data_IF_274969164006
#
_entry.id   IF_274969164006
#
_cell.length_a   1.000
_cell.length_b   1.000
_cell.length_c   1.000
_cell.angle_alpha   90.00
_cell.angle_beta   90.00
_cell.angle_gamma   90.00
#
_symmetry.space_group_name_H-M   'P 1'
#
loop_
_entity.id
_entity.type
_entity.pdbx_description
1 polymer ?
#
# COMPACT_ATOMS: atom_id res chain seq x y z
N UNK A 1 32.23 3.42 3.22
CA UNK A 1 30.69 2.89 3.64
C UNK A 1 30.58 3.10 5.21
N UNK A 2 30.08 4.12 5.47
CA UNK A 2 29.46 3.76 7.20
C UNK A 2 28.03 3.59 7.34
N UNK A 3 28.11 2.53 8.47
CA UNK A 3 26.89 2.22 8.66
C UNK A 3 26.30 3.58 10.18
N UNK A 4 25.14 4.18 9.60
CA UNK A 4 24.49 4.30 10.60
C UNK A 4 23.51 3.59 11.43
N UNK A 5 23.78 3.11 12.96
CA UNK A 5 23.10 1.99 13.52
C UNK A 5 22.07 2.79 14.64
N UNK A 6 21.82 4.28 14.41
CA UNK A 6 21.21 5.29 15.28
C UNK A 6 19.87 5.70 14.54
N UNK A 7 18.81 5.19 15.62
CA UNK A 7 17.25 5.14 15.16
C UNK A 7 16.87 6.87 15.14
N UNK A 8 17.08 7.02 13.57
CA UNK A 8 16.96 9.11 13.17
C UNK A 8 15.12 9.39 13.64
N UNK A 9 15.69 10.56 14.07
CA UNK A 9 13.46 10.84 14.18
C UNK A 9 13.52 11.35 13.53
N UNK A 10 12.34 11.76 13.22
CA UNK A 10 11.22 12.75 11.84
C UNK A 10 11.80 13.90 11.30
N UNK A 11 12.38 14.37 12.45
CA UNK A 11 12.82 15.38 12.06
C UNK A 11 14.55 15.91 11.72
N UNK A 12 14.80 14.72 11.45
CA UNK A 12 16.50 14.74 10.63
C UNK A 12 17.17 14.47 9.19
N UNK A 13 15.94 13.82 8.90
CA UNK A 13 15.91 13.33 7.34
C UNK A 13 16.12 14.64 6.34
N UNK A 14 17.64 15.14 6.30
CA UNK A 14 18.20 16.06 4.92
C UNK A 14 18.41 14.56 4.15
N UNK A 15 17.82 14.70 3.04
CA UNK A 15 17.91 13.45 2.07
C UNK A 15 19.69 13.57 1.30
N UNK A 16 19.98 14.89 0.78
CA UNK A 16 21.05 15.81 0.68
C UNK A 16 21.36 17.05 0.98
N UNK A 17 22.96 16.72 1.42
CA UNK A 17 23.66 17.64 1.88
C UNK A 17 25.09 17.80 0.66
N UNK A 18 24.89 19.12 0.37
CA UNK A 18 26.42 19.58 -0.52
C UNK A 18 27.04 20.31 -0.10
N UNK A 19 28.46 19.22 0.22
CA UNK A 19 30.03 19.67 0.13
C UNK A 19 30.65 20.07 -0.85
N UNK A 20 30.98 20.46 -1.67
CA UNK A 20 31.83 21.06 -2.61
C UNK A 20 32.68 20.06 -4.00
N UNK A 21 31.80 19.02 -3.61
CA UNK A 21 32.35 17.56 -4.94
C UNK A 21 31.89 16.40 -5.05
N UNK A 22 31.39 16.47 -3.70
CA UNK A 22 30.79 14.71 -3.48
C UNK A 22 29.01 14.76 -2.39
N UNK A 23 28.16 14.17 -3.30
CA UNK A 23 26.42 14.69 -2.59
C UNK A 23 26.63 13.29 -1.34
N UNK A 24 26.35 13.45 -0.09
CA UNK A 24 26.00 12.71 0.59
C UNK A 24 24.41 12.25 0.49
N UNK A 25 23.81 10.69 0.07
CA UNK A 25 22.91 10.37 -0.28
C UNK A 25 22.46 9.26 0.95
N UNK A 26 21.21 9.11 1.91
CA UNK A 26 20.74 8.34 2.52
C UNK A 26 19.17 7.57 1.84
N UNK A 27 19.75 6.02 1.80
CA UNK A 27 18.79 5.55 1.55
C UNK A 27 18.09 4.84 2.83
N UNK A 28 16.76 5.02 2.77
CA UNK A 28 16.27 4.09 4.02
C UNK A 28 15.48 2.87 3.69
N UNK A 29 15.27 1.62 4.61
CA UNK A 29 14.64 1.20 4.37
C UNK A 29 13.26 0.85 5.62
N UNK A 30 12.21 0.14 5.05
CA UNK A 30 10.99 0.02 6.06
C UNK A 30 11.49 -0.54 7.42
N UNK A 31 12.40 -1.01 7.41
CA UNK A 31 12.98 -1.85 8.97
C UNK A 31 13.57 -0.64 9.94
N UNK A 32 13.01 1.04 9.13
CA UNK A 32 14.08 2.15 9.85
C UNK A 32 15.64 2.10 9.77
N UNK A 33 16.23 1.09 9.21
CA UNK A 33 17.75 1.13 8.56
C UNK A 33 17.97 2.11 7.53
N UNK A 34 18.78 2.91 7.24
CA UNK A 34 19.59 3.46 5.96
C UNK A 34 21.01 3.17 5.63
N UNK A 35 20.89 3.34 4.40
CA UNK A 35 22.58 3.12 3.92
C UNK A 35 23.05 4.75 3.76
N UNK A 36 24.27 4.98 4.26
CA UNK A 36 24.89 6.07 3.91
C UNK A 36 26.21 6.29 2.79
N UNK A 37 25.63 6.51 1.39
CA UNK A 37 26.47 6.68 0.10
C UNK A 37 26.99 8.58 0.43
N UNK A 38 28.44 8.40 0.06
CA UNK A 38 29.08 9.23 -0.17
C UNK A 38 29.44 9.46 -2.15
N UNK A 39 29.07 10.24 -2.67
CA UNK A 39 28.85 9.72 -4.23
C UNK A 39 29.79 10.87 -4.51
N UNK A 40 30.93 10.68 -6.00
CA UNK A 40 31.42 11.93 -6.67
C UNK A 40 30.80 12.00 -7.35
N UNK A 41 30.40 13.07 -7.78
CA UNK A 41 29.22 13.71 -9.15
C UNK A 41 28.11 13.00 -9.09
N UNK A 42 27.63 13.17 -7.54
CA UNK A 42 26.71 12.23 -6.77
C UNK A 42 25.13 12.96 -7.67
N UNK A 43 24.87 14.29 -8.19
CA UNK A 43 24.02 15.18 -8.57
C UNK A 43 23.66 14.28 -10.33
N UNK A 44 24.67 13.73 -11.16
CA UNK A 44 24.43 12.61 -12.23
C UNK A 44 23.82 11.35 -12.04
N UNK A 45 23.98 10.77 -10.46
CA UNK A 45 23.66 9.49 -10.46
C UNK A 45 22.58 9.01 -10.57
N UNK A 46 22.22 7.80 -11.69
CA UNK A 46 21.09 7.34 -12.02
C UNK A 46 20.64 6.76 -11.07
N UNK A 47 19.21 6.55 -10.90
CA UNK A 47 18.42 5.54 -10.02
C UNK A 47 19.05 4.08 -9.90
N UNK A 48 19.47 3.99 -11.28
CA UNK A 48 20.26 2.18 -11.06
C UNK A 48 21.18 2.23 -10.53
N UNK A 49 22.07 3.08 -10.15
CA UNK A 49 23.80 3.48 -10.23
C UNK A 49 23.30 3.11 -8.09
N UNK A 50 22.57 4.11 -7.52
CA UNK A 50 22.19 3.65 -6.50
C UNK A 50 21.41 2.29 -5.86
N UNK A 51 20.92 2.04 -6.78
CA UNK A 51 20.35 0.78 -6.86
C UNK A 51 20.93 -0.47 -6.61
N UNK A 52 21.86 -0.35 -7.35
CA UNK A 52 23.01 -1.26 -7.66
C UNK A 52 23.86 -1.56 -6.05
N UNK A 53 24.08 0.21 -5.48
CA UNK A 53 24.50 0.12 -4.13
C UNK A 53 24.19 -0.70 -3.25
N UNK A 54 22.92 -0.81 -3.19
CA UNK A 54 21.59 -1.23 -2.38
C UNK A 54 21.47 -3.13 -2.45
N UNK A 55 22.06 -3.54 -3.37
CA UNK A 55 21.96 -4.63 -4.10
C UNK A 55 22.85 -5.19 -2.97
N UNK A 56 24.22 -4.40 -3.25
CA UNK A 56 25.75 -5.16 -3.03
C UNK A 56 25.62 -5.00 -1.60
N UNK A 57 25.05 -3.72 -1.05
CA UNK A 57 25.09 -3.73 0.74
C UNK A 57 24.26 -4.79 1.33
N UNK A 58 23.07 -5.21 0.91
CA UNK A 58 21.73 -5.86 1.38
C UNK A 58 22.80 -7.03 1.00
N UNK A 59 23.40 -7.94 0.51
CA UNK A 59 23.90 -8.71 -0.35
C UNK A 59 22.42 -9.65 -0.95
N UNK A 60 22.15 -9.00 -1.97
CA UNK A 60 20.75 -9.59 -2.52
C UNK A 60 21.10 -10.27 -3.63
N UNK A 61 20.72 -11.24 -4.53
CA UNK A 61 20.73 -11.86 -4.93
C UNK A 61 20.38 -10.92 -6.67
N UNK A 62 21.40 -11.21 -7.74
CA UNK A 62 21.25 -10.17 -9.38
C UNK A 62 19.21 -10.64 -9.78
N UNK A 63 19.03 -12.49 -9.14
CA UNK A 63 17.62 -13.19 -9.67
C UNK A 63 16.48 -11.77 -9.14
N UNK A 64 17.17 -11.69 -7.86
CA UNK A 64 15.96 -10.69 -7.36
C UNK A 64 15.72 -8.97 -7.61
N UNK A 65 16.19 -8.29 -8.88
CA UNK A 65 16.65 -7.07 -9.09
C UNK A 65 15.16 -6.62 -9.13
N UNK A 66 13.97 -7.13 -9.49
CA UNK A 66 12.57 -6.96 -9.68
C UNK A 66 11.95 -6.81 -8.99
N UNK A 67 12.35 -7.09 -7.67
CA UNK A 67 11.49 -7.54 -6.86
C UNK A 67 11.09 -5.83 -5.96
N UNK A 68 12.43 -5.35 -6.21
CA UNK A 68 12.62 -3.59 -4.99
C UNK A 68 12.52 -3.00 -6.44
N UNK A 69 12.51 -1.29 -5.46
CA UNK A 69 12.81 -0.55 -6.37
C UNK A 69 13.01 0.59 -5.34
N UNK A 70 13.60 1.81 -6.35
CA UNK A 70 13.81 3.14 -5.34
C UNK A 70 12.49 3.76 -5.09
N UNK A 71 12.61 4.77 -4.43
CA UNK A 71 11.15 5.24 -4.41
C UNK A 71 11.55 6.70 -3.59
N UNK A 72 10.91 7.45 -3.85
CA UNK A 72 10.49 9.61 -3.53
C UNK A 72 9.45 8.81 -2.79
N UNK A 73 10.06 9.14 -1.31
CA UNK A 73 8.40 9.24 -0.47
C UNK A 73 8.24 10.47 0.46
N UNK A 74 7.10 10.91 0.06
CA UNK A 74 6.67 12.24 0.78
C UNK A 74 5.22 11.96 1.52
N UNK A 75 5.14 12.67 2.35
CA UNK A 75 3.29 12.61 3.18
C UNK A 75 2.40 13.25 2.10
N UNK A 76 2.79 13.58 1.28
CA UNK A 76 2.20 14.32 -0.07
C UNK A 76 1.74 13.22 -1.07
N UNK A 77 3.30 12.54 -1.55
CA UNK A 77 3.66 11.85 -2.82
C UNK A 77 4.43 10.37 -2.57
N UNK A 78 4.36 9.63 -3.13
CA UNK A 78 5.00 8.52 -2.96
C UNK A 78 5.50 7.88 -4.51
N UNK A 79 6.38 8.16 -5.29
CA UNK A 79 6.81 7.95 -6.38
C UNK A 79 7.93 7.31 -7.16
N UNK A 80 8.07 5.96 -7.61
CA UNK A 80 8.87 4.84 -8.18
C UNK A 80 9.55 5.80 -9.01
N UNK A 81 11.11 5.13 -8.71
CA UNK A 81 12.07 5.96 -9.71
C UNK A 81 12.33 4.63 -10.63
N UNK A 82 12.06 4.94 -12.15
CA UNK A 82 12.90 4.16 -13.59
C UNK A 82 14.12 4.32 -13.02
N UNK A 83 14.76 3.27 -13.80
CA UNK A 83 16.55 2.94 -13.77
C UNK A 83 17.41 4.38 -13.83
N UNK A 84 16.65 5.10 -14.96
CA UNK A 84 17.64 6.21 -15.63
C UNK A 84 16.87 7.76 -14.62
N UNK A 85 16.67 7.59 -13.70
CA UNK A 85 15.83 8.48 -13.05
C UNK A 85 17.04 8.97 -12.47
N UNK A 86 17.21 10.42 -12.25
CA UNK A 86 18.53 10.82 -11.62
C UNK A 86 17.65 11.56 -10.13
N UNK A 87 17.67 10.98 -8.72
CA UNK A 87 17.29 10.96 -7.95
C UNK A 87 17.37 12.73 -7.33
N UNK A 88 18.35 13.36 -7.57
CA UNK A 88 18.76 14.45 -7.16
C UNK A 88 18.28 15.60 -7.85
N UNK A 89 18.19 15.61 -9.32
CA UNK A 89 16.74 16.45 -10.08
C UNK A 89 15.59 16.02 -9.81
N UNK A 90 14.92 14.74 -9.01
CA UNK A 90 13.78 15.03 -9.14
C UNK A 90 13.26 15.63 -7.73
N UNK A 91 14.31 15.43 -6.89
CA UNK A 91 14.00 16.29 -5.77
C UNK A 91 13.93 17.67 -5.78
N UNK A 92 15.26 18.25 -6.57
CA UNK A 92 14.69 19.50 -7.11
C UNK A 92 13.61 19.84 -7.84
N UNK A 93 12.85 18.95 -8.21
CA UNK A 93 11.32 19.29 -9.36
C UNK A 93 10.14 18.49 -8.55
N UNK A 94 10.76 18.59 -7.09
CA UNK A 94 9.65 18.13 -6.23
C UNK A 94 8.00 18.68 -6.25
N UNK A 95 8.17 19.48 -6.14
CA UNK A 95 7.17 20.51 -6.07
C UNK A 95 6.74 20.82 -7.33
N UNK A 96 7.13 20.15 -8.58
CA UNK A 96 6.80 20.31 -9.49
C UNK A 96 5.72 19.19 -9.87
N UNK A 97 6.20 18.05 -9.10
CA UNK A 97 5.82 16.70 -9.26
C UNK A 97 4.40 16.64 -8.15
N UNK A 98 4.50 17.32 -7.35
CA UNK A 98 3.14 17.35 -6.48
C UNK A 98 2.11 17.77 -7.22
N UNK A 99 2.82 18.91 -7.62
CA UNK A 99 1.86 19.58 -8.34
C UNK A 99 1.04 18.98 -10.04
N UNK A 100 1.60 18.17 -10.05
CA UNK A 100 1.20 17.44 -11.02
C UNK A 100 0.65 16.09 -10.94
N UNK A 101 0.94 15.62 -9.55
CA UNK A 101 0.11 14.39 -9.41
C UNK A 101 -0.75 14.48 -8.07
N UNK A 102 -0.82 15.80 -7.69
CA UNK A 102 -1.54 15.90 -6.13
C UNK A 102 -2.13 16.34 -6.47
N UNK A 103 -3.30 17.54 -5.40
CA UNK A 103 -4.49 18.51 -5.20
C UNK A 103 -4.22 19.31 -3.77
N UNK A 104 -3.34 19.22 -3.63
CA UNK A 104 -2.04 20.10 -2.57
C UNK A 104 -1.83 20.92 -2.57
N UNK A 105 -2.18 21.96 -1.69
CA UNK A 105 -2.05 22.85 -2.03
C UNK A 105 -0.60 23.73 -1.49
N UNK A 106 -0.55 24.70 -2.40
CA UNK A 106 0.93 25.61 -2.68
C UNK A 106 2.01 25.53 -0.87
N UNK A 107 1.50 25.59 0.06
CA UNK A 107 1.69 26.02 0.85
C UNK A 107 2.21 24.38 1.44
N UNK A 108 1.68 23.47 1.39
CA UNK A 108 1.81 22.17 1.94
C UNK A 108 2.77 21.30 0.84
N UNK A 109 3.19 21.77 -0.49
CA UNK A 109 4.23 21.33 -1.88
C UNK A 109 5.49 22.09 -0.75
N UNK A 110 5.12 23.37 -0.47
CA UNK A 110 6.58 24.03 -0.49
C UNK A 110 7.05 23.59 0.84
N UNK A 111 6.68 22.86 1.62
CA UNK A 111 6.76 22.27 2.82
C UNK A 111 6.70 20.69 3.00
N UNK A 112 7.12 20.08 1.58
CA UNK A 112 6.74 18.67 1.45
C UNK A 112 8.33 18.27 1.46
N UNK A 113 8.84 17.41 1.85
CA UNK A 113 10.75 16.79 1.57
C UNK A 113 10.28 15.39 1.18
N UNK A 114 10.66 14.89 0.01
CA UNK A 114 10.91 13.21 -0.03
C UNK A 114 11.98 12.91 0.52
N UNK A 115 11.80 11.79 1.21
CA UNK A 115 12.97 10.48 1.33
C UNK A 115 13.17 9.96 0.09
N UNK A 116 14.28 8.96 -0.06
CA UNK A 116 14.87 8.05 -0.95
C UNK A 116 14.73 7.09 -0.25
N UNK A 117 13.92 5.96 -0.53
CA UNK A 117 13.61 4.79 -0.07
C UNK A 117 13.30 3.49 -1.29
N UNK A 118 14.07 2.37 -0.64
CA UNK A 118 14.29 1.59 -0.74
C UNK A 118 13.22 0.13 -0.45
N UNK A 119 11.93 -0.15 -1.34
CA UNK A 119 10.99 -1.01 -1.11
C UNK A 119 10.73 -1.83 -2.14
N UNK A 120 9.84 -2.91 -2.20
CA UNK A 120 8.81 -3.44 -2.57
C UNK A 120 8.48 -2.39 -3.65
N UNK A 121 8.75 -3.52 -5.13
CA UNK A 121 8.33 -2.73 -7.04
C UNK A 121 6.83 -3.05 -6.89
N UNK A 122 5.96 -2.43 -7.15
CA UNK A 122 4.45 -2.36 -6.61
C UNK A 122 3.78 -3.24 -7.99
N UNK A 123 5.07 -2.79 -9.06
CA UNK A 123 4.74 -3.82 -10.34
C UNK A 123 5.43 -5.30 -10.50
N UNK A 124 5.78 -5.80 -9.01
CA UNK A 124 6.72 -7.18 -9.25
C UNK A 124 5.41 -7.74 -8.87
N UNK A 125 5.07 -9.08 -9.37
CA UNK A 125 3.86 -9.90 -9.07
C UNK A 125 4.03 -10.85 -8.17
N UNK A 126 3.23 -10.90 -7.39
CA UNK A 126 2.64 -11.42 -5.87
C UNK A 126 3.08 -12.65 -6.67
N UNK A 127 2.40 -13.43 -7.55
CA UNK A 127 2.59 -14.92 -7.60
C UNK A 127 4.09 -15.46 -8.10
N UNK A 128 4.82 -14.74 -8.81
CA UNK A 128 6.41 -14.62 -8.58
C UNK A 128 7.12 -14.61 -6.81
N UNK A 129 6.82 -13.92 -6.18
CA UNK A 129 7.20 -14.13 -4.78
C UNK A 129 7.34 -14.89 -4.04
N UNK A 130 6.23 -15.84 -4.44
CA UNK A 130 6.10 -17.06 -3.70
C UNK A 130 7.38 -18.33 -4.03
N UNK A 131 7.61 -17.85 -5.05
CA UNK A 131 9.32 -18.70 -5.30
C UNK A 131 10.58 -18.14 -5.16
N UNK A 132 10.35 -16.96 -3.99
CA UNK A 132 11.34 -16.28 -3.55
C UNK A 132 12.09 -17.19 -2.48
N UNK A 133 13.18 -18.00 -2.41
CA UNK A 133 14.13 -18.55 -1.41
C UNK A 133 15.19 -17.99 -0.47
N UNK A 134 15.74 -16.86 -0.76
CA UNK A 134 16.62 -15.98 -0.43
C UNK A 134 16.07 -15.47 1.35
N UNK A 135 16.58 -15.62 1.89
CA UNK A 135 16.82 -15.01 3.44
C UNK A 135 16.47 -13.48 3.40
N UNK A 136 17.88 -12.65 3.04
CA UNK A 136 17.95 -11.02 2.68
C UNK A 136 16.92 -10.77 1.99
N UNK A 137 16.03 -11.07 0.86
CA UNK A 137 14.89 -10.70 0.54
C UNK A 137 13.53 -10.96 1.06
N UNK A 138 13.87 -12.21 1.72
CA UNK A 138 12.03 -12.25 2.50
C UNK A 138 12.32 -11.85 3.54
N UNK A 139 13.83 -10.97 4.47
CA UNK A 139 13.62 -10.21 5.23
C UNK A 139 13.26 -8.41 4.79
N UNK A 140 13.64 -8.16 3.69
CA UNK A 140 13.10 -6.80 3.38
C UNK A 140 11.52 -6.48 3.12
N UNK A 141 10.96 -7.79 2.44
CA UNK A 141 9.73 -7.95 2.30
C UNK A 141 9.14 -7.67 3.39
N UNK A 142 9.34 -8.65 4.74
CA UNK A 142 8.96 -9.02 5.71
C UNK A 142 8.72 -7.54 6.68
N UNK A 143 9.41 -6.41 6.41
CA UNK A 143 9.20 -5.49 7.51
C UNK A 143 8.75 -4.66 6.54
N UNK A 144 8.66 -4.32 5.26
CA UNK A 144 7.64 -3.40 4.36
C UNK A 144 5.79 -4.09 4.85
N UNK A 145 6.05 -5.46 4.82
CA UNK A 145 4.63 -6.52 5.07
C UNK A 145 4.44 -5.80 6.77
N UNK A 146 5.45 -6.39 7.17
CA UNK A 146 5.03 -5.59 8.86
C UNK A 146 4.80 -4.37 9.21
N UNK A 147 5.41 -3.13 8.56
CA UNK A 147 4.94 -1.58 8.24
C UNK A 147 3.56 -1.26 8.02
N UNK A 148 3.39 -2.39 6.60
CA UNK A 148 1.58 -2.22 6.51
C UNK A 148 0.62 -2.53 7.23
N UNK A 149 0.92 -3.83 7.99
CA UNK A 149 0.31 -4.16 9.31
C UNK A 149 0.13 -3.17 9.72
N UNK A 150 1.29 -2.59 10.82
CA UNK A 150 1.17 -1.81 11.73
C UNK A 150 0.37 -0.65 11.49
N UNK A 151 0.41 -0.11 10.16
CA UNK A 151 -0.06 1.34 9.26
C UNK A 151 -1.66 0.82 9.55
N UNK A 152 -1.93 -0.33 9.62
CA UNK A 152 -3.74 -0.57 9.24
C UNK A 152 -3.98 -0.56 8.09
N UNK A 153 -2.91 -0.52 6.57
CA UNK A 153 -2.85 -0.65 5.25
C UNK A 153 -3.43 -1.99 5.11
N UNK A 154 -2.67 -3.46 5.89
CA UNK A 154 -3.27 -4.59 5.46
C UNK A 154 -4.28 -5.01 6.77
N UNK A 155 -5.09 -5.32 6.71
CA UNK A 155 -6.24 -5.83 7.04
C UNK A 155 -6.72 -6.89 7.29
N UNK A 156 -6.44 -7.71 8.25
CA UNK A 156 -6.53 -9.27 8.61
C UNK A 156 -7.64 -9.22 9.82
N UNK A 157 -7.85 -10.78 9.52
CA UNK A 157 -8.54 -11.03 11.24
C UNK A 157 -8.06 -11.29 12.20
N UNK A 158 -8.85 -11.09 13.43
CA UNK A 158 -8.42 -11.01 15.02
C UNK A 158 -7.31 -12.55 15.03
N UNK A 159 -7.76 -13.24 14.69
CA UNK A 159 -6.73 -14.83 14.74
C UNK A 159 -5.01 -14.86 14.03
N UNK A 160 -5.78 -13.88 12.88
CA UNK A 160 -4.55 -14.34 12.26
C UNK A 160 -3.46 -12.64 12.75
N UNK A 161 -3.79 -11.74 13.28
CA UNK A 161 -2.72 -10.47 13.94
C UNK A 161 -1.93 -11.13 15.00
N UNK A 162 -2.70 -12.28 15.55
CA UNK A 162 -2.24 -12.77 16.79
C UNK A 162 -0.78 -13.61 16.08
N UNK A 163 -1.25 -14.74 15.29
CA UNK A 163 -0.25 -15.33 14.72
C UNK A 163 0.80 -14.60 14.14
N UNK A 164 0.68 -13.73 13.37
CA UNK A 164 1.49 -12.66 13.18
C UNK A 164 2.59 -11.88 14.46
N UNK A 165 1.89 -11.51 14.67
CA UNK A 165 2.27 -10.69 16.37
C UNK A 165 3.05 -12.06 17.39
N UNK A 166 3.24 -13.22 17.08
CA UNK A 166 3.61 -14.43 17.60
C UNK A 166 4.74 -14.65 16.72
N UNK A 167 4.33 -14.71 15.57
CA UNK A 167 5.98 -15.02 14.87
C UNK A 167 6.54 -13.79 14.71
N UNK A 168 6.29 -12.51 15.01
CA UNK A 168 7.03 -11.41 15.44
C UNK A 168 7.87 -11.70 16.47
N UNK A 169 7.28 -11.95 17.60
CA UNK A 169 7.89 -12.03 18.98
C UNK A 169 8.73 -12.98 18.81
N UNK A 170 8.96 -14.29 18.48
CA UNK A 170 9.73 -14.98 17.99
C UNK A 170 11.11 -14.47 17.37
N UNK A 171 10.85 -13.95 16.35
CA UNK A 171 11.60 -13.12 15.52
C UNK A 171 12.70 -11.94 16.44
N UNK A 172 12.28 -11.55 17.67
CA UNK A 172 12.34 -10.19 17.85
C UNK A 172 12.40 -10.65 19.25
N UNK A 173 12.23 -11.14 19.84
CA UNK A 173 12.08 -11.54 21.77
C UNK A 173 12.38 -13.06 21.99
N UNK A 174 12.98 -13.94 20.98
CA UNK A 174 13.60 -15.00 21.13
C UNK A 174 12.08 -16.10 21.36
N UNK A 175 12.53 -17.15 21.90
CA UNK A 175 12.15 -18.26 22.46
C UNK A 175 11.35 -17.75 23.28
N UNK A 176 9.91 -18.01 24.07
CA UNK A 176 8.97 -17.93 25.18
C UNK A 176 9.54 -18.71 26.09
N UNK A 177 9.80 -17.75 27.43
CA UNK A 177 10.37 -18.16 28.37
C UNK A 177 9.88 -17.44 29.04
N UNK A 178 8.64 -18.04 30.30
CA UNK A 178 7.91 -17.68 31.50
C UNK A 178 8.14 -16.83 32.15
N UNK A 179 9.87 -17.00 32.54
CA UNK A 179 10.60 -15.71 33.62
C UNK A 179 10.75 -14.22 32.76
N UNK A 180 11.06 -14.08 31.60
CA UNK A 180 10.83 -12.80 30.76
C UNK A 180 9.74 -12.49 30.35
N UNK A 181 8.83 -13.22 29.57
CA UNK A 181 7.65 -12.91 28.98
C UNK A 181 6.64 -13.25 30.23
N UNK A 182 6.81 -11.86 30.69
CA UNK A 182 5.59 -11.44 31.49
C UNK A 182 3.99 -10.69 31.03
N UNK A 183 2.81 -10.58 31.32
CA UNK A 183 1.96 -10.35 30.68
C UNK A 183 2.17 -8.36 30.45
N UNK A 184 3.00 -7.68 31.54
CA UNK A 184 3.29 -5.94 31.15
C UNK A 184 4.08 -6.40 30.03
N UNK A 185 5.05 -7.48 29.87
CA UNK A 185 5.98 -7.18 28.53
C UNK A 185 5.31 -6.84 27.29
N UNK A 186 4.37 -7.70 27.11
CA UNK A 186 2.93 -7.50 25.73
C UNK A 186 2.67 -6.29 25.97
N UNK A 187 2.33 -5.83 27.47
CA UNK A 187 1.20 -4.91 27.22
C UNK A 187 2.06 -3.41 26.66
N UNK A 188 3.22 -3.14 27.32
CA UNK A 188 4.02 -2.29 27.18
C UNK A 188 4.05 -2.27 25.38
N UNK A 189 4.41 -3.18 24.72
CA UNK A 189 4.67 -3.46 23.26
C UNK A 189 3.83 -3.54 22.89
N UNK A 190 2.32 -3.32 22.95
CA UNK A 190 1.55 -3.65 22.14
C UNK A 190 1.57 -2.83 20.79
N UNK A 191 1.80 -1.68 20.25
CA UNK A 191 2.38 -0.90 19.52
C UNK A 191 3.61 -0.77 18.23
N UNK A 192 4.17 -2.11 18.71
CA UNK A 192 4.90 -2.60 18.10
C UNK A 192 4.86 -3.69 17.26
N UNK A 193 3.29 -4.62 17.23
CA UNK A 193 3.07 -5.56 17.14
C UNK A 193 1.43 -5.47 16.69
N UNK A 194 0.76 -4.69 16.43
CA UNK A 194 -0.69 -4.62 16.15
C UNK A 194 -0.69 -3.29 15.92
N UNK A 195 -1.60 -2.95 14.51
CA UNK A 195 -1.90 -1.84 14.08
C UNK A 195 -2.92 -1.23 15.54
N UNK A 196 -3.09 0.45 15.34
CA UNK A 196 -3.47 0.96 16.68
C UNK A 196 -5.12 0.66 16.63
N UNK A 197 -6.24 0.24 15.24
CA UNK A 197 -7.64 0.17 15.83
C UNK A 197 -7.46 -1.51 16.33
N UNK A 198 -6.14 -1.77 16.39
CA UNK A 198 -6.85 -3.58 17.38
C UNK A 198 -6.50 -3.04 18.65
N UNK A 199 -5.92 -2.28 19.12
CA UNK A 199 -5.70 -2.05 20.84
C UNK A 199 -6.26 -1.29 21.31
N UNK A 200 -6.38 0.23 20.82
CA UNK A 200 -7.03 0.98 20.95
C UNK A 200 -8.34 0.69 21.04
N UNK A 201 -8.52 1.23 22.25
CA UNK A 201 -10.25 0.94 22.98
C UNK A 201 -11.14 1.53 22.29
N UNK A 202 -12.40 1.33 21.74
CA UNK A 202 -12.94 2.69 21.30
C UNK A 202 -13.55 3.05 22.46
N UNK A 203 -13.45 5.16 22.45
CA UNK A 203 -13.55 5.87 23.40
C UNK A 203 -15.01 6.48 23.21
N UNK A 204 -15.91 6.04 23.65
CA UNK A 204 -17.60 6.40 23.21
C UNK A 204 -18.14 6.08 24.52
N UNK A 205 -19.45 6.82 24.52
CA UNK A 205 -20.48 6.34 25.49
C UNK A 205 -21.76 5.29 25.29
N UNK A 206 -21.42 4.53 23.62
CA UNK A 206 -21.86 4.08 23.06
C UNK A 206 -20.89 2.33 22.95
N UNK A 207 -19.80 2.27 23.51
CA UNK A 207 -19.13 1.37 23.23
C UNK A 207 -19.16 0.06 24.62
N UNK A 208 -19.83 0.60 25.75
CA UNK A 208 -20.30 -0.18 26.49
C UNK A 208 -21.32 -1.46 26.41
N UNK A 209 -21.87 -0.84 24.83
CA UNK A 209 -23.46 -2.08 24.74
C UNK A 209 -22.76 -3.02 23.66
N UNK A 210 -21.53 -3.11 23.65
CA UNK A 210 -21.09 -4.08 22.06
C UNK A 210 -20.00 -5.62 23.08
N UNK A 211 -19.68 -5.24 24.06
CA UNK A 211 -18.85 -5.77 24.94
C UNK A 211 -19.62 -6.97 25.70
N UNK A 212 -20.13 -7.88 24.75
CA UNK A 212 -20.68 -8.94 26.05
C UNK A 212 -19.21 -10.68 25.86
N UNK A 213 -18.93 -11.03 26.86
CA UNK A 213 -17.85 -11.80 27.32
C UNK A 213 -16.66 -11.20 27.96
N UNK A 214 -16.22 -12.24 28.95
CA UNK A 214 -14.44 -12.57 28.85
C UNK A 214 -13.44 -12.48 27.72
N UNK A 215 -13.58 -10.86 27.13
CA UNK A 215 -12.42 -10.86 25.73
C UNK A 215 -11.04 -11.02 27.09
N UNK A 216 -10.66 -12.32 26.37
CA UNK A 216 -9.40 -11.79 26.54
C UNK A 216 -8.68 -11.77 26.34
N UNK A 217 -7.53 -10.63 27.25
CA UNK A 217 -6.79 -8.85 26.68
C UNK A 217 -6.19 -9.44 25.61
N UNK A 218 -6.14 -8.76 24.81
CA UNK A 218 -4.97 -8.86 23.34
C UNK A 218 -3.77 -9.23 24.16
N UNK A 219 -3.05 -8.71 24.87
CA UNK A 219 -2.04 -9.34 25.27
C UNK A 219 -1.73 -10.56 25.66
N UNK A 220 -2.90 -11.30 26.45
CA UNK A 220 -3.09 -12.51 26.53
C UNK A 220 -3.17 -13.44 25.45
N UNK A 221 -3.39 -13.15 24.25
CA UNK A 221 -3.95 -13.86 23.11
C UNK A 221 -2.16 -14.07 22.51
N UNK A 222 -1.99 -12.65 22.45
CA UNK A 222 -0.36 -12.45 21.83
C UNK A 222 0.69 -13.65 22.64
N UNK A 223 0.50 -13.42 23.81
CA UNK A 223 1.32 -14.14 24.58
C UNK A 223 1.12 -15.47 24.08
N UNK A 224 -0.24 -16.05 24.26
CA UNK A 224 -0.45 -17.48 23.95
C UNK A 224 0.00 -17.73 22.54
N UNK A 225 -0.31 -17.51 21.40
CA UNK A 225 0.36 -16.84 20.13
C UNK A 225 1.95 -16.97 20.16
N UNK A 226 2.87 -16.34 21.06
CA UNK A 226 4.22 -16.70 20.78
C UNK A 226 4.32 -17.62 21.64
N UNK A 227 4.05 -18.26 22.69
CA UNK A 227 4.69 -19.48 23.27
C UNK A 227 3.86 -20.32 22.69
N UNK A 228 2.81 -20.84 21.61
CA UNK A 228 2.48 -21.84 20.47
C UNK A 228 3.56 -21.84 19.50
N UNK A 229 4.14 -20.47 19.17
CA UNK A 229 4.31 -20.92 18.10
C UNK A 229 6.40 -21.07 18.44
N UNK A 230 7.05 -20.33 19.87
CA UNK A 230 7.77 -21.28 20.19
C UNK A 230 8.11 -22.44 20.67
N UNK A 231 6.83 -23.18 20.73
CA UNK A 231 7.24 -24.67 21.15
C UNK A 231 7.15 -25.44 19.61
N UNK A 232 6.59 -25.05 18.77
CA UNK A 232 7.08 -25.11 17.13
C UNK A 232 8.06 -25.75 16.65
N UNK A 233 8.74 -24.58 17.18
CA UNK A 233 10.68 -24.47 17.16
C UNK A 233 11.62 -24.64 18.52
N UNK A 234 10.93 -25.57 19.58
CA UNK A 234 11.35 -26.03 20.36
C UNK A 234 13.33 -26.21 20.41
N UNK A 235 13.24 -27.46 19.53
CA UNK A 235 14.20 -27.50 19.07
C UNK A 235 15.27 -27.32 18.12
N UNK A 236 15.35 -25.86 17.76
CA UNK A 236 15.62 -25.40 16.40
C UNK A 236 16.51 -24.11 17.18
N UNK A 237 17.17 -23.75 16.23
CA UNK A 237 17.87 -22.55 16.04
C UNK A 237 17.20 -21.72 15.53
N UNK A 238 17.04 -20.47 16.39
CA UNK A 238 15.74 -19.18 15.33
C UNK A 238 16.71 -18.47 14.94
N UNK A 239 17.99 -18.26 14.69
CA UNK A 239 18.43 -17.45 13.74
C UNK A 239 19.06 -17.97 12.70
N UNK A 240 19.15 -19.37 12.84
CA UNK A 240 19.04 -20.29 11.50
C UNK A 240 17.83 -20.54 10.39
N UNK A 241 16.60 -19.97 11.38
CA UNK A 241 15.00 -20.08 10.68
C UNK A 241 14.69 -18.63 10.47
N UNK A 242 15.41 -17.90 10.45
CA UNK A 242 15.08 -16.62 10.20
C UNK A 242 13.87 -16.31 9.09
N UNK A 243 15.01 -17.04 7.75
CA UNK A 243 14.53 -16.91 6.36
C UNK A 243 12.67 -18.10 6.21
N UNK A 244 12.74 -18.77 7.15
CA UNK A 244 11.35 -19.92 7.57
C UNK A 244 10.36 -18.91 8.13
N UNK A 245 10.71 -18.14 8.43
CA UNK A 245 9.83 -17.68 9.99
C UNK A 245 9.67 -16.01 8.81
N UNK A 246 10.48 -15.71 8.37
CA UNK A 246 10.03 -14.53 7.31
C UNK A 246 9.01 -14.40 6.56
N UNK A 247 9.35 -15.87 5.82
CA UNK A 247 8.61 -16.37 4.43
C UNK A 247 7.06 -16.64 5.25
N UNK A 248 6.63 -17.65 6.62
CA UNK A 248 5.63 -17.76 6.94
C UNK A 248 4.68 -16.51 7.28
N UNK A 249 5.10 -15.53 8.01
CA UNK A 249 4.98 -14.04 8.10
C UNK A 249 4.73 -13.70 6.32
N UNK A 250 5.00 -13.40 5.63
CA UNK A 250 4.44 -13.32 4.18
C UNK A 250 3.50 -14.23 3.57
N UNK A 251 3.39 -15.35 4.12
CA UNK A 251 2.43 -16.24 3.45
C UNK A 251 0.63 -16.18 4.05
N UNK A 252 0.70 -15.65 5.04
CA UNK A 252 -0.85 -14.79 5.92
C UNK A 252 -1.33 -13.87 5.33
N UNK A 253 0.05 -13.14 4.01
CA UNK A 253 -0.49 -11.88 3.95
C UNK A 253 -0.85 -11.95 2.18
N UNK A 254 -0.07 -12.87 1.21
CA UNK A 254 -0.22 -13.15 -0.06
C UNK A 254 -1.77 -13.60 -0.45
N UNK A 255 -2.22 -14.33 -0.05
CA UNK A 255 -3.57 -14.15 -0.31
C UNK A 255 -4.36 -12.94 -0.87
N UNK A 256 -4.18 -12.27 0.09
CA UNK A 256 -4.81 -11.16 0.27
C UNK A 256 -5.06 -9.84 -0.85
N UNK A 257 -6.05 -9.38 -1.47
CA UNK A 257 -6.04 -8.59 -2.88
C UNK A 257 -5.14 -7.21 -2.78
N UNK A 258 -5.05 -6.59 -1.44
CA UNK A 258 -4.29 -5.28 -1.31
C UNK A 258 -3.02 -5.58 -1.01
N UNK A 259 -2.37 -7.43 -1.01
CA UNK A 259 -1.02 -7.36 -0.70
C UNK A 259 0.00 -6.52 -2.06
N UNK A 260 1.03 -6.63 -1.83
CA UNK A 260 2.36 -5.07 -2.49
C UNK A 260 1.30 -4.42 -3.51
N UNK A 261 0.53 -3.46 -2.84
CA UNK A 261 -0.03 -2.54 -3.47
C UNK A 261 0.23 -0.78 -3.11
N UNK A 262 0.59 -0.19 -4.06
CA UNK A 262 0.65 1.37 -3.48
C UNK A 262 -0.51 1.56 -2.91
N UNK A 263 -1.01 2.41 -1.85
CA UNK A 263 -2.11 2.83 -0.75
C UNK A 263 -2.15 4.86 -1.23
N UNK A 264 -3.40 5.11 -1.58
CA UNK A 264 -3.87 6.14 -1.50
C UNK A 264 -5.09 6.65 -0.98
N UNK A 265 -4.60 7.96 0.31
CA UNK A 265 -5.78 7.97 0.80
C UNK A 265 -6.82 8.87 0.26
N UNK A 266 -7.99 7.85 0.23
CA UNK A 266 -9.50 8.53 -1.13
C UNK A 266 -10.70 8.43 0.42
N UNK A 267 -12.02 8.70 0.07
CA UNK A 267 -12.97 9.06 0.40
C UNK A 267 -13.84 8.32 -0.18
N UNK A 268 -15.08 8.20 -0.30
CA UNK A 268 -16.27 7.39 -0.61
C UNK A 268 -17.55 8.44 -0.09
N UNK A 269 -18.44 8.71 -1.01
CA UNK A 269 -20.12 9.17 -0.23
C UNK A 269 -20.73 8.20 0.44
N UNK A 270 -21.54 8.33 1.57
CA UNK A 270 -21.89 7.53 1.83
C UNK A 270 -23.32 7.48 1.44
N UNK A 271 -24.12 6.12 1.04
CA UNK A 271 -25.37 6.19 0.62
C UNK A 271 -26.16 7.23 1.01
N UNK A 272 -26.90 7.93 0.41
CA UNK A 272 -27.90 8.55 1.26
C UNK A 272 -28.88 7.38 1.86
N UNK A 273 -29.75 7.33 2.96
CA UNK A 273 -30.44 6.44 2.90
C UNK A 273 -31.75 7.79 3.24
N UNK A 274 -33.17 6.86 3.52
CA UNK A 274 -34.14 7.74 3.36
C UNK A 274 -34.70 8.67 3.97
N UNK A 275 -33.91 8.79 4.87
CA UNK A 275 -33.98 10.11 5.83
C UNK A 275 -32.49 10.87 5.99
N UNK A 276 -31.09 11.01 4.71
CA UNK A 276 -30.29 11.88 4.50
C UNK A 276 -30.43 12.73 4.69
N UNK A 277 -31.53 13.83 4.29
CA UNK A 277 -31.70 15.20 4.18
C UNK A 277 -31.45 15.34 5.80
N UNK A 278 -31.56 14.87 6.67
CA UNK A 278 -31.19 15.19 8.51
C UNK A 278 -30.22 15.26 9.01
N UNK A 279 -28.97 14.55 8.36
CA UNK A 279 -27.58 14.28 8.39
C UNK A 279 -26.74 14.73 7.15
N UNK A 280 -25.71 15.78 7.70
CA UNK A 280 -24.78 15.45 6.99
C UNK A 280 -24.28 14.74 6.30
N UNK A 281 -24.14 14.00 5.38
CA UNK A 281 -23.19 12.89 4.77
C UNK A 281 -22.14 13.13 5.02
N UNK A 282 -21.69 11.35 6.01
CA UNK A 282 -20.31 11.36 6.60
C UNK A 282 -19.53 10.20 5.06
N UNK A 283 -18.41 10.79 5.07
CA UNK A 283 -18.03 10.43 4.00
C UNK A 283 -17.17 9.45 4.30
N UNK A 284 -17.06 7.95 4.02
CA UNK A 284 -16.19 6.99 4.72
C UNK A 284 -14.87 7.01 3.99
N UNK A 285 -14.11 7.53 5.18
CA UNK A 285 -12.58 7.17 5.11
C UNK A 285 -12.13 5.87 4.45
N UNK A 286 -11.42 6.15 2.97
CA UNK A 286 -11.06 4.58 2.66
C UNK A 286 -9.76 4.52 2.01
N UNK A 287 -8.76 3.39 2.46
CA UNK A 287 -7.46 2.84 1.41
C UNK A 287 -8.01 2.75 -0.03
N UNK A 288 -7.37 3.13 -0.96
CA UNK A 288 -7.35 2.56 -2.23
C UNK A 288 -5.95 1.86 -2.44
N UNK A 289 -6.10 0.62 -2.62
CA UNK A 289 -5.16 0.24 -2.83
C UNK A 289 -4.89 -0.39 -4.26
N UNK A 290 -3.88 -0.29 -5.00
CA UNK A 290 -3.26 -0.22 -6.47
C UNK A 290 -1.93 -0.79 -6.62
N UNK A 291 -2.35 -2.69 -7.31
CA UNK A 291 -1.11 -3.70 -7.22
C UNK A 291 -1.41 -3.83 -8.88
N UNK A 292 -0.46 -4.88 -9.09
CA UNK A 292 -0.37 -5.53 -10.58
C UNK A 292 -1.85 -6.06 -10.94
N UNK A 293 -3.05 -6.79 -10.32
CA UNK A 293 -3.64 -7.67 -10.14
C UNK A 293 -4.92 -6.72 -10.44
N UNK A 294 -5.11 -5.71 -9.98
CA UNK A 294 -6.79 -4.82 -9.84
C UNK A 294 -6.26 -3.73 -8.80
N UNK A 295 -7.77 -3.12 -8.32
CA UNK A 295 -7.82 -2.32 -7.19
C UNK A 295 -8.63 -2.53 -6.36
N UNK A 296 -8.48 -2.32 -4.83
CA UNK A 296 -9.16 -2.63 -3.94
C UNK A 296 -9.21 -1.35 -3.08
N UNK A 297 -10.42 -1.24 -2.83
CA UNK A 297 -10.86 -0.32 -1.76
C UNK A 297 -11.33 -0.55 -0.35
N UNK A 298 -10.45 -0.17 0.85
CA UNK A 298 -10.47 -0.39 2.04
C UNK A 298 -11.38 0.32 3.25
N UNK A 299 -12.50 0.15 3.98
CA UNK A 299 -12.99 0.72 4.62
C UNK A 299 -12.31 1.18 5.87
N UNK A 300 -11.55 2.41 6.28
CA UNK A 300 -10.85 2.36 7.47
C UNK A 300 -11.07 2.98 9.23
N UNK A 301 -12.52 2.98 8.92
CA UNK A 301 -13.22 2.85 10.02
C UNK A 301 -13.69 1.20 10.34
N UNK A 302 -14.12 0.33 9.76
CA UNK A 302 -14.64 -0.86 9.84
C UNK A 302 -13.61 -1.58 9.59
N UNK A 303 -12.46 -1.20 8.89
CA UNK A 303 -11.23 -2.61 8.82
C UNK A 303 -11.77 -3.59 7.74
N UNK A 304 -12.84 -3.04 7.13
CA UNK A 304 -12.96 -4.27 5.75
C UNK A 304 -13.16 -3.75 4.61
N UNK A 305 -12.66 -4.62 3.58
CA UNK A 305 -12.36 -4.86 2.33
C UNK A 305 -13.81 -4.58 1.74
N UNK A 306 -13.92 -2.96 1.01
CA UNK A 306 -15.68 -2.88 0.44
C UNK A 306 -14.96 -3.47 -1.02
N UNK A 307 -14.51 -2.84 -1.76
CA UNK A 307 -14.69 -3.99 -2.71
C UNK A 307 -12.85 -4.28 -3.44
N UNK A 308 -13.04 -5.52 -4.50
CA UNK A 308 -11.63 -5.77 -4.47
C UNK A 308 -12.09 -5.87 -6.11
N UNK A 309 -11.24 -5.27 -7.28
CA UNK A 309 -12.12 -5.50 -8.58
C UNK A 309 -10.62 -6.04 -9.15
N UNK A 310 -10.47 -7.11 -9.85
CA UNK A 310 -9.28 -7.00 -11.23
C UNK A 310 -9.63 -6.30 -12.47
N UNK A 311 -8.36 -6.13 -13.28
CA UNK A 311 -8.29 -5.00 -14.03
C UNK A 311 -9.13 -5.23 -15.54
N UNK A 312 -9.75 -6.64 -15.37
CA UNK A 312 -10.53 -7.73 -16.74
C UNK A 312 -11.49 -7.04 -16.15
N UNK A 313 -12.02 -6.90 -15.51
CA UNK A 313 -13.78 -6.50 -14.97
C UNK A 313 -14.00 -4.95 -14.70
N UNK A 314 -12.97 -3.74 -14.76
CA UNK A 314 -12.66 -2.66 -14.36
C UNK A 314 -12.39 -1.63 -15.48
N UNK A 315 -13.56 -0.59 -15.59
CA UNK A 315 -13.22 0.31 -16.14
C UNK A 315 -12.70 1.74 -15.14
N UNK A 316 -12.06 2.28 -15.65
CA UNK A 316 -11.90 3.73 -14.77
C UNK A 316 -11.85 5.13 -15.75
N UNK A 317 -12.08 5.87 -14.91
CA UNK A 317 -12.12 7.57 -15.90
C UNK A 317 -11.88 8.58 -14.54
N UNK A 318 -10.98 9.40 -14.81
CA UNK A 318 -10.36 10.70 -13.86
C UNK A 318 -11.90 11.49 -13.61
N UNK A 319 -12.41 11.89 -12.61
CA UNK A 319 -12.65 13.49 -12.94
C UNK A 319 -12.17 14.76 -12.16
N UNK A 320 -12.59 15.63 -12.81
CA UNK A 320 -11.95 17.23 -12.31
C UNK A 320 -12.84 17.60 -11.30
N UNK A 321 -12.02 17.86 -10.36
CA UNK A 321 -13.30 18.76 -9.10
C UNK A 321 -14.51 19.72 -10.00
N UNK A 322 -15.35 19.38 -9.66
CA UNK A 322 -16.55 20.33 -10.07
C UNK A 322 -16.33 21.60 -9.01
N UNK A 323 -16.25 22.87 -9.62
CA UNK A 323 -16.05 24.10 -9.04
C UNK A 323 -17.31 24.85 -8.64
N UNK A 324 -18.41 23.92 -7.85
CA UNK A 324 -19.36 24.67 -7.17
C UNK A 324 -18.94 24.91 -5.87
N UNK A 325 -19.80 26.13 -5.81
CA UNK A 325 -19.35 27.54 -4.55
C UNK A 325 -18.82 27.20 -3.12
N UNK A 326 -18.45 25.46 -3.38
CA UNK A 326 -17.93 25.29 -1.84
C UNK A 326 -16.81 24.69 -2.04
N UNK A 327 -15.24 25.42 -1.58
CA UNK A 327 -13.79 25.55 -1.44
C UNK A 327 -13.27 24.09 -1.21
N UNK A 328 -14.07 23.25 -1.12
CA UNK A 328 -13.41 21.57 -1.28
C UNK A 328 -14.02 20.49 -1.86
N UNK A 329 -14.04 20.98 -3.23
CA UNK A 329 -14.47 20.01 -3.80
C UNK A 329 -12.97 18.92 -4.34
N UNK A 330 -12.88 17.83 -4.66
CA UNK A 330 -11.66 16.92 -4.35
C UNK A 330 -11.83 16.33 -6.10
N UNK A 331 -10.68 16.09 -6.85
CA UNK A 331 -10.42 15.23 -7.47
C UNK A 331 -10.53 13.73 -7.38
N UNK A 332 -11.44 13.31 -8.53
CA UNK A 332 -11.85 11.61 -8.40
C UNK A 332 -11.65 10.64 -9.05
N UNK A 333 -11.66 9.66 -9.35
CA UNK A 333 -11.60 8.29 -9.77
C UNK A 333 -13.26 7.64 -9.82
N UNK A 334 -13.65 7.84 -11.27
CA UNK A 334 -14.42 6.69 -11.32
C UNK A 334 -14.38 5.25 -11.39
N UNK A 335 -14.58 4.30 -10.64
CA UNK A 335 -14.23 2.74 -11.12
C UNK A 335 -15.92 2.37 -11.64
N UNK A 336 -15.86 1.88 -12.83
CA UNK A 336 -17.04 1.23 -12.67
C UNK A 336 -17.18 -0.55 -13.16
N UNK A 337 -17.58 -1.10 -12.51
CA UNK A 337 -17.38 -2.87 -12.40
C UNK A 337 -18.69 -3.28 -12.22
N UNK A 338 -18.96 -4.53 -12.49
CA UNK A 338 -19.97 -5.52 -12.79
C UNK A 338 -20.48 -6.21 -11.52
N UNK A 339 -21.32 -6.37 -11.44
CA UNK A 339 -21.83 -6.91 -9.57
C UNK A 339 -22.85 -7.93 -10.28
N UNK A 340 -22.93 -8.75 -9.43
CA UNK A 340 -24.34 -10.12 -9.34
C UNK A 340 -25.04 -9.66 -8.70
N UNK A 341 -26.40 -9.02 -8.83
CA UNK A 341 -27.33 -8.64 -7.58
C UNK A 341 -28.29 -9.88 -7.49
N UNK A 342 -28.87 -9.98 -6.70
CA UNK A 342 -30.30 -10.51 -6.44
C UNK A 342 -31.41 -10.01 -6.72
N UNK A 343 -32.18 -10.00 -7.59
CA UNK A 343 -33.28 -9.69 -7.79
C UNK A 343 -34.43 -10.29 -6.71
N UNK A 344 -35.76 -9.47 -6.16
CA UNK A 344 -36.67 -9.48 -5.23
C UNK A 344 -37.05 -11.28 -5.53
N UNK A 345 -36.85 -11.13 -6.82
CA UNK A 345 -37.53 -12.27 -7.25
C UNK A 345 -36.93 -13.98 -7.07
N UNK A 346 -35.37 -13.60 -6.65
CA UNK A 346 -34.53 -14.73 -6.55
C UNK A 346 -33.95 -14.48 -8.04
N UNK A 347 -33.82 -14.23 -8.60
CA UNK A 347 -33.02 -13.80 -10.31
C UNK A 347 -31.70 -13.10 -9.95
N UNK A 348 -30.70 -13.87 -10.12
CA UNK A 348 -29.02 -13.85 -10.25
C UNK A 348 -28.80 -12.46 -10.89
N UNK A 349 -29.09 -11.58 -11.78
CA UNK A 349 -28.93 -10.33 -12.77
C UNK A 349 -27.32 -9.16 -12.11
N UNK A 350 -26.50 -9.90 -13.45
CA UNK A 350 -25.75 -8.78 -13.70
C UNK A 350 -25.67 -7.12 -13.78
N UNK A 351 -25.33 -6.61 -13.27
CA UNK A 351 -25.20 -4.79 -12.97
C UNK A 351 -24.03 -4.22 -13.25
N UNK A 352 -24.27 -3.48 -13.30
CA UNK A 352 -23.18 -2.19 -13.92
C UNK A 352 -22.98 -1.75 -12.76
N UNK A 353 -22.13 -1.36 -11.86
CA UNK A 353 -21.98 -0.03 -10.80
C UNK A 353 -20.94 0.31 -11.25
N UNK A 354 -21.08 2.09 -10.74
CA UNK A 354 -20.03 3.10 -10.87
C UNK A 354 -19.89 3.58 -9.91
N UNK A 355 -18.59 3.45 -9.30
CA UNK A 355 -18.62 4.49 -7.47
C UNK A 355 -17.73 5.35 -7.71
N UNK A 356 -17.21 6.72 -7.30
CA UNK A 356 -16.57 7.71 -6.86
C UNK A 356 -16.07 7.75 -6.09
N UNK A 357 -14.63 7.69 -6.30
CA UNK A 357 -13.64 7.58 -5.32
C UNK A 357 -12.96 8.90 -5.04
N UNK A 358 -13.02 9.74 -4.32
CA UNK A 358 -12.19 10.78 -4.19
C UNK A 358 -10.78 10.80 -3.64
N UNK A 359 -9.91 11.32 -4.18
CA UNK A 359 -8.51 11.83 -3.43
C UNK A 359 -7.92 12.71 -4.15
N UNK A 360 -6.94 13.33 -3.40
CA UNK A 360 -6.27 14.86 -3.90
C UNK A 360 -4.80 13.81 -5.26
N UNK A 361 -4.83 12.43 -4.71
CA UNK A 361 -3.79 11.69 -5.49
C UNK A 361 -3.91 11.28 -6.74
N UNK A 362 -5.86 11.41 -6.96
CA UNK A 362 -6.75 10.61 -8.15
C UNK A 362 -5.24 10.55 -9.60
N UNK A 363 -5.01 11.59 -9.73
CA UNK A 363 -3.99 11.87 -10.83
C UNK A 363 -3.08 10.27 -10.86
N UNK A 364 -2.68 10.60 -10.11
CA UNK A 364 -1.53 9.34 -9.86
C UNK A 364 -1.87 8.07 -9.52
N UNK A 365 -3.08 7.94 -8.43
CA UNK A 365 -3.85 6.02 -8.74
C UNK A 365 -4.06 6.19 -10.15
N UNK A 366 -4.90 7.16 -11.38
CA UNK A 366 -4.88 6.48 -13.02
C UNK A 366 -3.92 6.51 -13.35
N UNK A 367 -2.55 7.10 -13.18
CA UNK A 367 -1.02 7.32 -13.73
C UNK A 367 -0.72 5.46 -13.57
N UNK A 368 -1.12 5.08 -11.92
CA UNK A 368 -0.33 3.77 -11.60
C UNK A 368 -1.47 2.77 -12.43
N UNK A 369 -2.70 2.64 -11.96
CA UNK A 369 -3.73 2.05 -12.89
C UNK A 369 -3.33 1.39 -14.33
N UNK A 370 -3.11 2.64 -15.05
CA UNK A 370 -2.34 2.72 -16.63
C UNK A 370 -1.42 1.93 -16.90
N UNK A 371 -0.23 2.40 -16.06
CA UNK A 371 0.65 2.12 -15.81
C UNK A 371 0.80 0.41 -15.30
N UNK A 372 0.31 -0.25 -14.65
CA UNK A 372 0.01 -1.85 -14.37
C UNK A 372 -0.77 -2.10 -15.57
N UNK A 373 -1.57 -1.50 -16.11
CA UNK A 373 -2.52 -2.54 -17.56
C UNK A 373 -2.07 -2.59 -18.72
N UNK A 374 -1.18 -1.35 -19.16
CA UNK A 374 0.41 -1.68 -19.85
C UNK A 374 1.10 -2.93 -19.84
N UNK A 375 1.69 -2.77 -18.83
CA UNK A 375 2.65 -3.60 -18.80
C UNK A 375 1.83 -5.15 -18.75
N UNK A 376 1.05 -5.61 -18.51
CA UNK A 376 0.13 -7.03 -18.42
C UNK A 376 -0.43 -7.21 -20.00
N UNK A 377 -0.58 -6.27 -20.68
CA UNK A 377 -0.91 -6.18 -22.42
C UNK A 377 0.55 -6.54 -22.46
N UNK A 378 2.22 -5.56 -22.36
CA UNK A 378 3.27 -6.05 -23.06
C UNK A 378 3.78 -7.81 -22.76
N UNK A 379 3.59 -8.14 -20.94
CA UNK A 379 3.63 -9.25 -20.59
C UNK A 379 2.70 -10.42 -21.48
N UNK A 380 1.55 -10.49 -21.83
CA UNK A 380 0.47 -11.21 -22.71
C UNK A 380 1.07 -11.20 -23.99
N UNK A 381 1.89 -10.35 -24.90
CA UNK A 381 2.24 -10.30 -26.11
C UNK A 381 3.45 -10.78 -25.80
N UNK A 382 4.11 -11.17 -25.14
CA UNK A 382 5.54 -12.01 -24.95
C UNK A 382 6.76 -10.72 -24.82
N UNK A 383 6.01 -9.69 -24.90
CA UNK A 383 7.35 -8.45 -24.72
C UNK A 383 8.06 -8.06 -23.63
N UNK A 384 9.07 -8.51 -23.05
CA UNK A 384 9.63 -8.26 -21.71
C UNK A 384 9.09 -6.09 -21.47
N UNK A 385 8.68 -6.20 -20.07
CA UNK A 385 8.20 -5.00 -19.65
C UNK A 385 9.23 -3.86 -19.53
N UNK A 386 9.98 -3.45 -20.50
CA UNK A 386 10.76 -2.71 -20.57
C UNK A 386 10.33 -1.07 -18.99
N UNK A 387 11.53 -0.93 -18.25
CA UNK A 387 10.67 0.42 -17.47
C UNK A 387 10.99 1.80 -18.23
N UNK A 388 10.96 1.41 -19.45
CA UNK A 388 11.54 3.22 -19.75
C UNK A 388 10.19 3.04 -20.99
N UNK A 389 9.03 2.48 -21.17
CA UNK A 389 7.80 2.65 -21.39
C UNK A 389 7.50 3.95 -20.93
N UNK A 390 7.84 5.14 -21.19
CA UNK A 390 6.57 6.50 -20.92
C UNK A 390 5.24 6.11 -21.14
N UNK A 391 4.44 6.25 -20.22
CA UNK A 391 3.02 5.76 -20.38
C UNK A 391 2.16 7.11 -20.78
N UNK A 392 2.59 7.72 -21.31
CA UNK A 392 1.92 8.73 -21.94
C UNK A 392 1.24 8.92 -23.50
N UNK A 393 1.29 7.80 -24.04
CA UNK A 393 0.62 7.33 -25.40
C UNK A 393 0.13 6.05 -25.33
N UNK A 394 -1.65 6.26 -24.89
CA UNK A 394 -2.28 5.24 -25.31
C UNK A 394 -3.44 5.62 -24.82
N UNK A 395 -4.48 6.61 -25.69
CA UNK A 395 -5.78 6.64 -25.54
C UNK A 395 -6.47 5.85 -26.08
N UNK A 396 -6.75 4.48 -25.03
CA UNK A 396 -7.34 3.10 -25.48
C UNK A 396 -8.78 3.23 -25.73
N UNK A 397 -9.05 2.96 -27.18
CA UNK A 397 -10.43 2.53 -27.85
C UNK A 397 -11.28 1.92 -26.56
N UNK A 398 -11.03 1.10 -25.67
CA UNK A 398 -11.63 0.96 -24.40
C UNK A 398 -12.07 2.19 -23.07
N UNK A 399 -11.26 2.91 -23.04
CA UNK A 399 -11.36 4.09 -22.58
C UNK A 399 -12.47 5.33 -22.98
N UNK A 400 -12.27 5.02 -24.58
CA UNK A 400 -13.15 6.08 -25.10
C UNK A 400 -14.58 5.80 -24.71
N UNK A 401 -14.98 4.28 -25.24
CA UNK A 401 -16.58 3.75 -25.01
C UNK A 401 -16.82 3.94 -23.30
N UNK A 402 -15.78 3.96 -22.47
CA UNK A 402 -16.21 4.33 -21.04
C UNK A 402 -16.95 5.77 -21.14
N UNK A 403 -15.57 6.99 -21.79
CA UNK A 403 -16.01 7.90 -21.20
C UNK A 403 -17.38 8.87 -21.76
N UNK A 404 -17.59 7.80 -22.90
CA UNK A 404 -19.08 8.46 -23.25
C UNK A 404 -20.44 8.25 -22.54
N UNK A 405 -20.13 7.26 -21.65
CA UNK A 405 -21.30 6.86 -20.48
C UNK A 405 -20.62 7.52 -19.00
N UNK A 406 -19.89 7.77 -18.62
CA UNK A 406 -20.06 7.94 -17.59
C UNK A 406 -19.80 9.49 -16.85
N UNK A 407 -19.22 10.78 -17.76
CA UNK A 407 -19.79 12.00 -18.16
C UNK A 407 -21.37 12.15 -17.80
N UNK A 408 -22.19 11.39 -17.65
CA UNK A 408 -23.86 12.29 -17.30
C UNK A 408 -23.87 11.82 -15.83
N UNK A 409 -23.46 10.92 -14.99
CA UNK A 409 -23.75 10.11 -14.09
C UNK A 409 -22.99 9.72 -12.41
N UNK A 410 -23.63 10.40 -11.74
CA UNK A 410 -23.13 10.25 -10.55
C UNK A 410 -24.09 9.11 -9.52
N UNK A 411 -23.75 7.76 -9.35
CA UNK A 411 -23.98 6.30 -8.83
C UNK A 411 -25.71 6.30 -9.38
N UNK A 412 -25.21 5.72 -10.43
CA UNK A 412 -26.47 4.83 -11.23
C UNK A 412 -26.44 3.25 -11.84
N UNK A 413 -27.24 2.61 -11.01
CA UNK A 413 -27.73 1.12 -11.45
C UNK A 413 -27.76 0.64 -12.98
N UNK A 414 -26.88 0.47 -13.25
CA UNK A 414 -27.79 -0.43 -14.82
C UNK A 414 -27.85 -1.53 -14.86
N UNK A 415 -28.75 -2.16 -15.85
CA UNK A 415 -29.02 -3.82 -15.90
C UNK A 415 -28.79 -3.81 -17.39
N UNK A 416 -28.19 -4.61 -17.52
CA UNK A 416 -27.26 -5.03 -18.94
C UNK A 416 -28.56 -6.03 -19.72
N UNK A 417 -29.86 -5.76 -19.49
CA UNK A 417 -31.07 -7.08 -19.95
C UNK A 417 -31.83 -5.58 -20.61
N UNK A 418 -30.64 -5.66 -21.75
CA UNK A 418 -31.20 -4.90 -23.27
C UNK A 418 -30.46 -5.22 -24.67
N UNK A 419 -29.47 -6.33 -24.99
CA UNK A 419 -28.93 -6.46 -26.00
C UNK A 419 -29.51 -7.89 -26.15
N UNK A 420 -30.47 -7.86 -26.68
CA UNK A 420 -31.07 -9.19 -27.65
C UNK A 420 -30.93 -8.37 -28.81
N UNK A 421 -30.37 -9.48 -29.58
CA UNK A 421 -30.61 -9.40 -31.19
C UNK A 421 -32.02 -8.39 -31.56
N UNK A 422 -31.70 -8.00 -32.39
CA UNK A 422 -32.32 -7.74 -33.64
C UNK A 422 -31.67 -7.08 -34.81
N UNK A 423 -31.20 -7.69 -35.76
CA UNK A 423 -31.17 -8.00 -37.46
C UNK A 423 -29.19 -7.81 -37.15
#
# INVERSE_FOLDING_TARGET
MYYCNESFSPDEMCIFTTCTASLDVCIFMRDRTGIHVQLEEGHQAEADDLFDIVLQDQGLPAECEDVFALWLVSPLLELRLKKKHKPFFMVQQWDELCSKYTDAKAEEIHDDEPVLMFQRNVFFPKEQEVNITYEQVLRILYHEAKYNVLEGRYILNSDEYHTLAGIQALLSMDKYNSRNHIIETYRASLHQYYPEHVYRKPTGFFARRKSQGPKDAIEERWLNAHRQISQEYENEDIDSKRGELYRRYLEYLWPYPFYGAAFFDSFINKPQGKLGFLKRSHNIETWTAINTNGVCLIDREKDEVLLAVPYTELCWEYGEPQFDVDDDSFPCVFLQFLVNERTPDGVERRVTKVLQVYSRQAKMMIALIESCVERKKLLRRGIPAIDDVDGMTGQNEFHARCINKLGKMCLTTFTTSGMNNNQ
#
